data_IF_457591840139
#
_entry.id   IF_457591840139
#
_cell.length_a   1.000
_cell.length_b   1.000
_cell.length_c   1.000
_cell.angle_alpha   90.00
_cell.angle_beta   90.00
_cell.angle_gamma   90.00
#
_symmetry.space_group_name_H-M   'P 1'
#
loop_
_entity.id
_entity.type
_entity.pdbx_description
1 polymer ?
#
# COMPACT_ATOMS: atom_id res chain seq x y z
N UNK A 1 28.38 -3.18 11.11
CA UNK A 1 27.23 -3.55 10.05
C UNK A 1 26.32 -1.89 9.77
N UNK A 2 25.51 -1.69 8.68
CA UNK A 2 25.08 -0.14 8.63
C UNK A 2 24.36 -0.19 9.42
N UNK A 3 24.75 1.28 9.56
CA UNK A 3 23.47 2.07 10.41
C UNK A 3 21.92 2.67 9.27
N UNK A 4 21.53 2.21 8.40
CA UNK A 4 21.09 2.58 7.69
C UNK A 4 19.84 1.55 7.35
N UNK A 5 18.39 1.51 7.08
CA UNK A 5 17.84 1.15 6.07
C UNK A 5 18.25 0.99 4.64
N UNK A 6 18.58 -0.06 3.99
CA UNK A 6 18.91 -0.01 2.13
C UNK A 6 18.18 -0.63 1.83
N UNK A 7 17.57 -0.47 0.71
CA UNK A 7 16.51 -0.54 -0.16
C UNK A 7 17.55 -1.16 -1.62
N UNK A 8 16.95 -2.50 -1.69
CA UNK A 8 17.85 -2.81 -3.45
C UNK A 8 16.46 -2.66 -4.32
N UNK A 9 16.81 -2.15 -5.29
CA UNK A 9 16.01 -2.28 -6.41
C UNK A 9 16.04 -3.66 -7.09
N UNK A 10 14.76 -4.25 -7.38
CA UNK A 10 14.76 -4.75 -8.42
C UNK A 10 15.72 -4.89 -10.05
N UNK A 11 16.48 -6.39 -10.29
CA UNK A 11 17.19 -5.95 -10.88
C UNK A 11 16.89 -5.35 -12.67
N UNK A 12 17.65 -4.24 -13.10
CA UNK A 12 17.82 -3.47 -13.81
C UNK A 12 17.05 -4.57 -15.26
N UNK A 13 17.91 -5.54 -15.76
CA UNK A 13 17.58 -6.56 -16.87
C UNK A 13 16.03 -7.06 -16.63
N UNK A 14 15.15 -6.17 -15.42
CA UNK A 14 13.52 -6.90 -15.68
C UNK A 14 12.96 -5.59 -16.52
N UNK A 15 12.48 -5.30 -17.55
CA UNK A 15 11.66 -4.78 -18.34
C UNK A 15 10.55 -4.40 -18.10
N UNK A 16 9.74 -5.25 -17.25
CA UNK A 16 8.53 -5.05 -17.05
C UNK A 16 8.05 -4.15 -16.23
N UNK A 17 7.13 -3.01 -16.69
CA UNK A 17 7.16 -1.80 -15.87
C UNK A 17 6.38 -2.25 -14.18
N UNK A 18 6.06 -3.18 -13.86
CA UNK A 18 5.58 -3.48 -12.68
C UNK A 18 6.81 -3.84 -11.80
N UNK A 19 7.62 -4.17 -12.46
CA UNK A 19 9.41 -4.04 -11.49
C UNK A 19 9.68 -2.86 -11.06
N UNK A 20 9.60 -1.98 -11.78
CA UNK A 20 9.66 -0.44 -10.87
C UNK A 20 8.96 -0.16 -9.52
N UNK A 21 7.80 -0.82 -9.55
CA UNK A 21 6.85 -0.58 -8.37
C UNK A 21 7.46 -0.96 -6.92
N UNK A 22 8.43 -1.85 -6.60
CA UNK A 22 8.69 -2.30 -5.47
C UNK A 22 9.97 -2.43 -5.55
N UNK A 23 10.92 -2.54 -4.28
CA UNK A 23 12.09 -2.83 -4.00
C UNK A 23 12.37 -4.81 -3.87
N UNK A 24 13.48 -5.07 -4.43
CA UNK A 24 13.53 -6.19 -4.53
C UNK A 24 13.37 -6.83 -2.66
N UNK A 25 14.43 -5.86 -2.26
CA UNK A 25 15.04 -6.49 -0.80
C UNK A 25 15.13 -5.13 0.28
N UNK A 26 15.00 -5.08 1.48
CA UNK A 26 15.01 -4.13 2.11
C UNK A 26 15.95 -4.74 3.37
N UNK A 27 17.13 -4.40 3.69
CA UNK A 27 17.77 -4.45 4.98
C UNK A 27 17.47 -3.81 6.26
N UNK A 28 17.07 -3.84 7.12
CA UNK A 28 16.64 -3.09 8.49
C UNK A 28 17.69 -3.10 9.23
N UNK A 29 18.33 -2.30 9.77
CA UNK A 29 19.45 -2.45 10.95
C UNK A 29 18.81 -2.51 11.83
N UNK A 30 20.07 -3.27 13.11
CA UNK A 30 19.42 -3.97 14.46
C UNK A 30 19.02 -2.41 15.26
N UNK A 31 19.82 -1.06 15.03
CA UNK A 31 19.16 0.25 15.87
C UNK A 31 17.56 0.61 15.31
N UNK A 32 16.99 -0.03 14.62
CA UNK A 32 15.43 0.76 13.92
C UNK A 32 14.57 0.25 14.72
N UNK A 33 13.60 0.73 14.97
CA UNK A 33 12.38 0.75 15.89
C UNK A 33 11.37 0.62 14.57
N UNK A 34 10.23 -0.62 14.66
CA UNK A 34 9.46 -0.98 13.48
C UNK A 34 8.05 -0.83 14.21
N UNK A 35 7.17 -0.40 13.35
CA UNK A 35 5.54 -0.41 14.00
C UNK A 35 4.65 -1.47 12.17
N UNK A 36 4.04 -2.63 12.86
CA UNK A 36 3.04 -2.61 11.67
C UNK A 36 2.08 -2.15 11.92
N UNK A 37 0.97 -1.88 10.81
CA UNK A 37 -0.61 -1.60 11.32
C UNK A 37 -1.14 -2.70 10.68
N UNK A 38 -2.19 -2.67 11.52
CA UNK A 38 -3.58 -3.67 10.79
C UNK A 38 -3.79 -3.87 9.71
N UNK A 39 -4.07 -4.23 9.04
CA UNK A 39 -4.90 -4.17 7.55
C UNK A 39 -6.24 -3.23 7.52
N UNK A 40 -6.37 -1.67 6.81
CA UNK A 40 -6.41 -0.58 6.37
C UNK A 40 -7.62 -1.19 5.13
N UNK A 41 -8.49 -0.88 5.39
CA UNK A 41 -9.94 -0.88 4.06
C UNK A 41 -10.09 0.78 3.79
N UNK A 42 -10.96 1.02 2.40
CA UNK A 42 -11.51 1.77 2.57
C UNK A 42 -12.36 2.86 3.24
N UNK A 43 -12.79 3.86 3.63
CA UNK A 43 -13.85 5.20 4.16
C UNK A 43 -14.87 5.05 3.30
N UNK A 44 -16.32 5.01 3.73
CA UNK A 44 -17.12 5.71 2.45
C UNK A 44 -16.80 7.09 2.13
N UNK A 45 -17.69 7.37 0.88
CA UNK A 45 -17.55 8.09 0.01
C UNK A 45 -18.41 8.48 -0.60
N UNK A 46 -19.68 7.83 -0.24
CA UNK A 46 -20.80 8.08 -0.81
C UNK A 46 -22.29 7.63 0.24
N UNK A 47 -22.53 8.59 0.85
CA UNK A 47 -23.54 8.12 2.01
C UNK A 47 -24.90 7.61 1.59
N UNK A 48 -24.92 8.39 0.17
CA UNK A 48 -26.24 8.24 -0.81
C UNK A 48 -26.62 6.74 -1.10
N UNK A 49 -25.51 6.66 -1.55
CA UNK A 49 -25.49 4.39 -1.73
C UNK A 49 -26.03 3.73 -1.06
N UNK A 50 -26.26 2.60 -1.38
CA UNK A 50 -26.86 1.44 -0.23
C UNK A 50 -25.22 0.87 0.70
N UNK A 51 -25.90 0.88 1.81
CA UNK A 51 -24.40 0.09 2.71
C UNK A 51 -23.72 -0.89 2.21
N UNK A 52 -22.33 -0.58 2.49
CA UNK A 52 -21.44 -1.96 2.27
C UNK A 52 -21.65 -2.45 0.67
N UNK A 53 -22.13 -1.80 -0.39
CA UNK A 53 -21.42 -1.88 -1.69
C UNK A 53 -20.63 -1.54 -2.20
N UNK A 54 -19.94 -1.26 -3.58
CA UNK A 54 -18.98 -0.91 -3.72
C UNK A 54 -19.16 0.74 -4.21
N UNK A 55 -20.20 1.35 -4.28
CA UNK A 55 -20.97 2.09 -4.73
C UNK A 55 -20.62 3.19 -3.24
N UNK A 56 -20.64 2.43 -2.24
CA UNK A 56 -20.85 3.37 -0.83
C UNK A 56 -19.25 3.64 -0.39
N UNK A 57 -18.45 3.11 -1.12
CA UNK A 57 -17.32 3.42 -0.84
C UNK A 57 -16.15 3.91 -2.10
N UNK A 58 -16.90 3.23 -3.16
CA UNK A 58 -16.27 3.78 -4.34
C UNK A 58 -15.36 3.17 -5.61
N UNK A 59 -14.91 3.34 -6.46
CA UNK A 59 -13.94 2.18 -6.82
C UNK A 59 -12.83 2.29 -6.61
N UNK A 60 -11.86 1.25 -7.08
CA UNK A 60 -10.69 0.42 -6.68
C UNK A 60 -9.54 2.05 -6.52
N UNK A 61 -9.94 2.86 -7.39
CA UNK A 61 -9.31 3.89 -7.66
C UNK A 61 -9.17 4.87 -6.38
N UNK A 62 -10.51 5.40 -5.88
CA UNK A 62 -10.89 5.98 -5.00
C UNK A 62 -10.78 5.30 -3.32
N UNK A 63 -10.92 3.84 -3.46
CA UNK A 63 -10.73 3.09 -2.23
C UNK A 63 -9.11 2.89 -1.90
N UNK A 64 -8.40 3.16 -2.75
CA UNK A 64 -6.78 2.90 -2.43
C UNK A 64 -6.58 4.06 -1.98
N UNK A 65 -6.69 5.56 -3.05
CA UNK A 65 -6.30 6.74 -2.23
C UNK A 65 -7.02 7.35 -0.60
N UNK A 66 -8.63 6.21 -0.44
CA UNK A 66 -9.00 6.63 1.04
C UNK A 66 -8.32 5.69 1.62
N UNK A 67 -7.94 4.65 1.61
CA UNK A 67 -6.81 3.76 2.05
C UNK A 67 -5.03 4.23 2.42
N UNK A 68 -4.85 5.11 1.43
CA UNK A 68 -3.34 5.34 1.16
C UNK A 68 -3.46 6.54 2.36
N UNK A 69 -4.25 7.47 2.28
CA UNK A 69 -4.58 8.64 2.87
C UNK A 69 -4.99 8.52 4.82
N UNK A 70 -5.24 7.17 4.58
CA UNK A 70 -5.58 6.86 6.02
C UNK A 70 -4.03 6.23 6.77
N UNK A 71 -3.60 5.39 5.62
CA UNK A 71 -1.97 4.69 6.79
C UNK A 71 -1.20 6.10 6.66
N UNK A 72 -1.14 6.82 6.01
CA UNK A 72 0.04 8.16 6.53
C UNK A 72 -0.51 9.08 7.33
N UNK A 73 -2.13 8.82 7.82
CA UNK A 73 -2.26 10.00 9.10
C UNK A 73 -2.09 8.80 10.43
N UNK A 74 -2.35 7.62 10.44
CA UNK A 74 -1.89 6.49 11.08
C UNK A 74 -0.59 6.49 11.57
N UNK A 75 0.15 6.48 10.48
CA UNK A 75 1.60 6.84 10.34
C UNK A 75 2.59 7.59 11.45
N UNK A 76 1.79 8.72 10.61
CA UNK A 76 2.10 10.38 11.40
C UNK A 76 1.65 10.45 12.60
N UNK A 77 0.59 9.92 12.62
CA UNK A 77 0.02 9.96 14.76
C UNK A 77 1.08 9.10 15.41
N UNK A 78 2.04 8.09 14.37
CA UNK A 78 2.80 7.30 15.55
C UNK A 78 4.05 8.17 15.56
N UNK A 79 4.35 9.18 14.96
CA UNK A 79 5.79 9.59 14.57
C UNK A 79 6.43 8.87 13.65
N UNK A 80 6.23 8.39 12.05
CA UNK A 80 6.42 7.70 11.56
C UNK A 80 6.07 8.21 9.68
N UNK A 81 6.82 8.02 9.16
CA UNK A 81 6.29 8.77 7.50
C UNK A 81 5.81 7.58 6.34
N UNK A 82 5.44 7.62 5.31
CA UNK A 82 5.52 7.05 3.98
C UNK A 82 6.87 6.83 4.00
N UNK A 83 8.08 7.41 4.12
CA UNK A 83 9.18 6.87 3.83
C UNK A 83 10.09 5.80 4.54
N UNK A 84 9.48 5.47 5.81
CA UNK A 84 9.63 4.70 6.61
C UNK A 84 8.97 3.43 6.57
N UNK A 85 7.63 3.40 5.39
CA UNK A 85 7.26 2.30 4.87
C UNK A 85 8.62 1.12 4.18
N UNK A 86 8.40 -0.09 4.44
CA UNK A 86 9.71 -1.30 3.73
C UNK A 86 9.03 -2.35 3.78
N UNK A 87 7.45 -2.54 3.97
CA UNK A 87 6.67 -3.61 2.91
C UNK A 87 5.04 -3.19 2.84
N UNK A 88 4.69 -3.23 2.22
CA UNK A 88 3.09 -3.06 1.60
C UNK A 88 2.79 -4.59 1.40
N UNK A 89 1.59 -5.24 1.68
CA UNK A 89 0.84 -6.24 1.46
C UNK A 89 -0.51 -5.40 1.24
N UNK A 90 -1.25 -5.96 0.05
CA UNK A 90 -2.32 -5.38 -0.46
C UNK A 90 -3.15 -6.45 -1.00
N UNK A 91 -4.32 -6.61 -0.81
CA UNK A 91 -5.38 -8.13 -1.06
C UNK A 91 -6.33 -7.32 -1.67
N UNK A 92 -7.09 -7.78 -2.88
CA UNK A 92 -7.87 -7.41 -3.35
C UNK A 92 -8.96 -8.08 -3.92
N UNK A 93 -9.97 -7.80 -4.24
CA UNK A 93 -11.82 -8.41 -4.30
C UNK A 93 -11.98 -7.67 -5.84
N UNK A 94 -12.39 -8.78 -6.96
CA UNK A 94 -12.55 -8.68 -8.14
C UNK A 94 -13.90 -8.22 -8.06
N UNK A 95 -14.38 -7.10 -8.67
CA UNK A 95 -15.89 -7.26 -9.05
C UNK A 95 -16.44 -7.91 -9.87
N UNK A 96 -17.23 -9.29 -10.14
CA UNK A 96 -17.68 -9.94 -10.83
C UNK A 96 -18.08 -9.34 -12.63
N UNK A 97 -18.27 -8.18 -12.22
CA UNK A 97 -18.72 -7.73 -13.78
C UNK A 97 -17.88 -6.95 -14.92
N UNK A 98 -16.99 -7.43 -13.69
CA UNK A 98 -15.51 -6.61 -14.37
C UNK A 98 -14.11 -7.75 -14.60
N UNK A 99 -15.15 -8.82 -15.55
CA UNK A 99 -13.93 -9.91 -15.97
C UNK A 99 -13.03 -10.54 -14.65
N UNK A 100 -14.16 -10.22 -13.38
CA UNK A 100 -13.12 -11.19 -12.32
C UNK A 100 -11.54 -11.44 -11.99
N UNK A 101 -10.89 -9.71 -12.54
CA UNK A 101 -9.43 -9.01 -12.13
C UNK A 101 -9.52 -8.24 -11.33
N UNK A 102 -9.48 -7.86 -10.83
CA UNK A 102 -8.37 -6.56 -9.99
C UNK A 102 -8.21 -5.52 -10.96
N UNK A 103 -8.45 -4.16 -10.95
CA UNK A 103 -7.99 -3.36 -11.37
C UNK A 103 -6.69 -2.83 -11.02
N UNK A 104 -5.37 -3.84 -11.29
CA UNK A 104 -4.04 -3.11 -11.06
C UNK A 104 -3.48 -2.28 -11.55
N UNK A 105 -4.24 -1.56 -12.62
CA UNK A 105 -3.22 -0.36 -13.36
C UNK A 105 -3.81 0.79 -12.17
N UNK A 106 -5.11 0.95 -11.79
CA UNK A 106 -5.84 2.07 -11.35
C UNK A 106 -5.44 1.83 -9.78
N UNK A 107 -4.60 0.75 -9.36
CA UNK A 107 -3.87 0.82 -7.67
C UNK A 107 -3.18 1.30 -8.46
N UNK A 108 -1.95 0.88 -9.21
CA UNK A 108 -0.65 1.24 -9.17
C UNK A 108 -0.46 2.55 -9.44
N UNK A 109 -1.18 3.26 -10.41
CA UNK A 109 -1.53 4.90 -10.46
C UNK A 109 -1.64 5.64 -9.43
N UNK A 110 -2.25 5.68 -8.41
CA UNK A 110 -2.54 6.11 -7.24
C UNK A 110 -1.21 5.93 -6.33
N UNK A 111 -1.03 4.60 -6.06
CA UNK A 111 0.07 3.99 -5.51
C UNK A 111 1.34 4.95 -5.68
N UNK A 112 1.82 5.47 -6.99
CA UNK A 112 2.88 5.73 -7.76
C UNK A 112 2.84 7.43 -7.33
N UNK A 113 1.52 8.28 -6.30
CA UNK A 113 1.39 9.27 -6.06
C UNK A 113 2.31 9.18 -4.40
N UNK A 114 1.90 7.96 -3.78
CA UNK A 114 2.57 7.96 -2.22
C UNK A 114 4.21 6.93 -2.31
N UNK A 115 4.39 6.26 -3.41
CA UNK A 115 5.55 5.43 -3.30
C UNK A 115 6.45 6.00 -4.36
N UNK A 116 7.77 5.80 -4.54
CA UNK A 116 8.58 6.00 -5.55
C UNK A 116 8.21 7.20 -6.39
N UNK A 117 7.52 8.48 -6.03
CA UNK A 117 7.60 9.89 -6.46
C UNK A 117 8.24 10.71 -6.32
N UNK A 118 8.94 11.87 -7.13
CA UNK A 118 10.02 12.90 -6.60
C UNK A 118 9.90 13.35 -5.28
N UNK A 119 8.63 13.35 -4.83
CA UNK A 119 8.41 13.44 -2.98
C UNK A 119 8.81 12.60 -2.57
N UNK A 120 8.44 11.53 -2.47
CA UNK A 120 8.96 10.23 -2.06
C UNK A 120 9.15 8.75 -2.26
N UNK A 121 10.73 8.95 -2.76
CA UNK A 121 11.22 7.90 -3.77
C UNK A 121 11.64 6.76 -3.52
N UNK A 122 11.41 6.53 -2.23
CA UNK A 122 11.21 5.33 -1.16
C UNK A 122 9.96 4.58 -2.07
N UNK A 123 10.39 3.24 -2.56
CA UNK A 123 9.97 2.20 -2.31
C UNK A 123 9.68 1.24 -1.50
N UNK A 124 8.66 0.56 -1.14
CA UNK A 124 8.75 -0.73 -0.11
C UNK A 124 8.40 -1.86 -1.27
N UNK A 125 9.21 -3.08 -0.10
CA UNK A 125 8.56 -4.39 -0.66
C UNK A 125 7.25 -4.68 -0.93
N UNK A 126 6.78 -5.47 -1.68
CA UNK A 126 5.26 -5.81 -1.99
C UNK A 126 5.09 -7.10 -2.77
N UNK A 127 3.74 -7.12 -1.91
CA UNK A 127 2.89 -8.21 -2.45
C UNK A 127 1.73 -7.69 -2.27
N UNK A 128 0.89 -8.43 -3.93
CA UNK A 128 -0.25 -7.96 -3.99
C UNK A 128 -0.97 -9.66 -4.46
N UNK A 129 -2.08 -9.44 -4.05
CA UNK A 129 -2.98 -11.14 -4.25
C UNK A 129 -4.45 -10.69 -4.25
N UNK A 130 -5.40 -11.21 -5.04
CA UNK A 130 -6.63 -11.74 -5.21
C UNK A 130 -7.31 -12.39 -4.31
N UNK A 131 -8.07 -12.05 -3.68
CA UNK A 131 -8.79 -13.25 -2.44
C UNK A 131 -10.54 -13.03 -2.93
N UNK A 132 -11.37 -13.77 -2.65
CA UNK A 132 -12.38 -13.98 -2.79
C UNK A 132 -13.35 -13.19 -2.18
N UNK A 133 -12.89 -12.73 -1.13
CA UNK A 133 -13.39 -11.56 -0.37
C UNK A 133 -12.70 -10.59 0.90
N UNK A 134 -13.31 -9.23 1.33
CA UNK A 134 -13.02 -8.97 2.24
C UNK A 134 -13.80 -8.92 3.55
N UNK A 135 -13.52 -8.50 4.78
CA UNK A 135 -14.86 -8.49 6.06
C UNK A 135 -15.75 -7.69 5.35
N UNK A 136 -15.52 -6.73 4.57
CA UNK A 136 -16.39 -5.44 4.40
C UNK A 136 -16.52 -5.74 2.70
N UNK A 137 -18.00 -5.94 2.69
CA UNK A 137 -18.38 -6.61 1.32
C UNK A 137 -18.22 -5.48 -0.27
N UNK A 138 -18.42 -4.10 0.60
CA UNK A 138 -17.85 -3.43 -0.49
C UNK A 138 -16.54 -3.01 -0.81
N UNK A 139 -15.70 -3.43 0.24
CA UNK A 139 -13.86 -3.10 -0.12
C UNK A 139 -13.73 -4.03 -1.23
N UNK A 140 -12.98 -3.36 -2.30
CA UNK A 140 -12.39 -3.75 -3.53
C UNK A 140 -10.35 -4.10 -3.06
N UNK A 141 -10.00 -3.10 -1.93
CA UNK A 141 -8.66 -3.19 -1.31
C UNK A 141 -8.61 -3.18 -0.10
N UNK A 142 -7.71 -4.07 0.44
CA UNK A 142 -7.21 -3.83 2.29
C UNK A 142 -5.98 -4.06 2.03
N UNK A 143 -5.17 -2.86 2.61
CA UNK A 143 -3.61 -2.53 2.68
C UNK A 143 -2.62 -2.60 4.50
N UNK A 144 -2.07 -3.75 4.38
CA UNK A 144 -1.46 -3.94 5.50
C UNK A 144 0.10 -3.03 5.43
N UNK A 145 0.65 -2.48 6.38
CA UNK A 145 1.96 -1.71 6.14
C UNK A 145 2.99 -2.26 7.03
N UNK A 146 4.45 -2.21 7.24
CA UNK A 146 5.15 -2.12 8.13
C UNK A 146 6.18 -1.03 7.75
N UNK A 147 6.17 -0.37 8.28
CA UNK A 147 7.09 0.48 8.28
C UNK A 147 8.64 0.46 9.74
N UNK A 148 9.69 0.97 9.26
CA UNK A 148 10.79 0.94 10.49
C UNK A 148 11.67 2.29 10.15
N UNK A 149 12.26 3.14 11.52
CA UNK A 149 12.83 4.21 11.21
C UNK A 149 13.81 3.70 11.83
N UNK A 150 15.10 4.60 11.50
CA UNK A 150 16.25 3.85 12.38
C UNK A 150 16.58 4.96 13.29
N UNK A 151 16.65 4.70 14.65
CA UNK A 151 16.35 5.42 16.43
C UNK A 151 18.04 6.21 16.38
N UNK A 152 18.54 7.54 16.05
CA UNK A 152 19.40 7.87 16.17
C UNK A 152 20.04 7.96 18.17
N UNK A 153 20.78 6.99 18.61
CA UNK A 153 21.15 6.57 19.84
C UNK A 153 22.17 7.60 20.20
#
# INVERSE_FOLDING_TARGET
MSNAIVRHRTPAHLEASWAREFSEAIEVPANAKTITLSGVGALPTNLDADPHTVSYFGDLKTQTKSVLDQIQRILEGKGYTLGDVITVQALFVAEPEKNGVPDYGSFSNVYAEYFGSAAQPHLPTRTRAQVVGLVEPGWLVEVTVTASKVVKV
#
